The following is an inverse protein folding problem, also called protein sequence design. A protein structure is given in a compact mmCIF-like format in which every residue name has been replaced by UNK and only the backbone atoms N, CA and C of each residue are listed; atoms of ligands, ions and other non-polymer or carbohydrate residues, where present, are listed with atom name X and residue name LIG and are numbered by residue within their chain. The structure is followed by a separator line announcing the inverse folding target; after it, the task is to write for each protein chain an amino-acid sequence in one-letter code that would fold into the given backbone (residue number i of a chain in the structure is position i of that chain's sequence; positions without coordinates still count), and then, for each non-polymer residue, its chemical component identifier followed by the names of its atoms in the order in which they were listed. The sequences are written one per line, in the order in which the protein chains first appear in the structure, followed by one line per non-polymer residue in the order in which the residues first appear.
data_IF_790632008482
#
_entry.id   IF_790632008482
#
_cell.length_a   1.000
_cell.length_b   1.000
_cell.length_c   1.000
_cell.angle_alpha   90.00
_cell.angle_beta   90.00
_cell.angle_gamma   90.00
#
_symmetry.space_group_name_H-M   'P 1'
#
loop_
_entity.id
_entity.type
_entity.pdbx_description
1 polymer ?
#
# COMPACT_ATOMS: atom_id res chain seq x y z
N UNK A 1 7.47 -11.26 -16.88
CA UNK A 1 6.32 -10.73 -15.96
C UNK A 1 6.28 -11.89 -14.83
N UNK A 2 5.73 -12.16 -13.76
CA UNK A 2 4.99 -12.81 -13.16
C UNK A 2 3.59 -12.50 -12.95
N UNK A 3 2.96 -14.41 -12.99
CA UNK A 3 2.08 -14.29 -13.10
C UNK A 3 0.95 -13.37 -12.30
N UNK A 4 -0.43 -13.64 -12.39
CA UNK A 4 -1.50 -12.73 -11.88
C UNK A 4 -1.69 -12.84 -10.42
N UNK A 5 -1.35 -14.34 -9.76
CA UNK A 5 -1.22 -14.46 -8.44
C UNK A 5 -0.83 -14.08 -7.35
N UNK A 6 -1.63 -13.89 -6.57
CA UNK A 6 -1.08 -12.62 -5.57
C UNK A 6 -0.06 -13.45 -4.44
N UNK A 7 0.88 -12.42 -4.09
CA UNK A 7 2.23 -13.22 -2.89
C UNK A 7 1.00 -13.97 -1.82
N UNK A 8 1.76 -14.88 -1.02
CA UNK A 8 1.40 -15.10 0.11
C UNK A 8 1.36 -13.91 1.33
N UNK A 9 2.22 -12.98 1.19
CA UNK A 9 2.21 -12.35 2.15
C UNK A 9 0.86 -11.51 1.74
N UNK A 10 0.57 -10.93 0.64
CA UNK A 10 -0.58 -10.50 0.24
C UNK A 10 -1.83 -10.51 0.84
N UNK A 11 -1.80 -12.31 0.87
CA UNK A 11 -3.08 -12.96 1.45
C UNK A 11 -3.24 -12.94 2.89
N UNK A 12 -1.71 -13.35 3.81
CA UNK A 12 -2.08 -13.08 4.94
C UNK A 12 -2.50 -11.33 5.51
N UNK A 13 -1.45 -10.11 4.55
CA UNK A 13 -1.91 -9.21 4.98
C UNK A 13 -3.74 -8.95 4.90
N UNK A 14 -4.31 -9.27 3.68
CA UNK A 14 -5.67 -9.25 3.63
C UNK A 14 -5.71 -9.72 5.07
N UNK A 15 -6.18 -10.77 5.65
CA UNK A 15 -6.34 -11.18 6.74
C UNK A 15 -6.04 -10.07 8.20
N UNK A 16 -5.07 -9.82 7.93
CA UNK A 16 -4.59 -8.84 9.14
C UNK A 16 -5.29 -7.57 8.83
N UNK A 17 -5.49 -7.04 7.86
CA UNK A 17 -6.65 -5.80 7.23
C UNK A 17 -8.11 -5.87 7.84
N UNK A 18 -8.36 -7.03 7.66
CA UNK A 18 -10.04 -7.15 7.44
C UNK A 18 -10.20 -7.66 9.13
N UNK A 19 -9.50 -8.07 10.00
CA UNK A 19 -8.92 -7.98 11.47
C UNK A 19 -9.41 -6.66 12.29
N UNK A 20 -8.37 -6.06 11.47
CA UNK A 20 -8.39 -4.21 12.13
C UNK A 20 -9.66 -3.64 11.22
N UNK A 21 -10.32 -3.97 10.74
CA UNK A 21 -11.44 -3.11 9.77
C UNK A 21 -10.99 -2.28 8.76
N UNK A 22 -9.69 -1.79 8.55
CA UNK A 22 -9.20 -1.37 7.58
C UNK A 22 -9.81 -1.43 6.37
N UNK A 23 -9.83 -0.44 6.12
CA UNK A 23 -10.69 0.20 4.64
C UNK A 23 -9.82 0.58 3.14
N UNK A 24 -9.10 1.66 3.45
CA UNK A 24 -8.36 2.33 2.74
C UNK A 24 -7.32 2.12 2.79
N UNK A 25 -6.49 1.67 1.56
CA UNK A 25 -5.31 0.64 1.54
C UNK A 25 -4.38 1.14 0.57
N UNK A 26 -2.88 1.87 0.73
CA UNK A 26 -2.13 1.96 -0.21
C UNK A 26 -1.05 1.29 -0.29
N UNK A 27 -0.93 0.99 -1.86
CA UNK A 27 0.20 0.33 -2.36
C UNK A 27 1.29 0.74 -2.93
N UNK A 28 2.19 1.09 -2.12
CA UNK A 28 3.24 2.05 -2.83
C UNK A 28 4.05 0.90 -3.62
N UNK A 29 4.87 1.10 -4.85
CA UNK A 29 4.83 -0.16 -5.37
C UNK A 29 4.12 -1.08 -6.25
N UNK A 30 3.26 -0.23 -6.78
CA UNK A 30 1.92 -0.84 -7.35
C UNK A 30 1.87 -2.06 -8.32
N UNK A 31 3.22 -1.97 -9.37
CA UNK A 31 3.38 -2.80 -10.50
C UNK A 31 2.59 -2.37 -11.45
N UNK A 32 1.71 -3.51 -11.95
CA UNK A 32 0.45 -3.76 -12.79
C UNK A 32 -0.61 -4.45 -12.46
N UNK A 33 -0.47 -4.60 -10.56
CA UNK A 33 -1.55 -4.65 -9.85
C UNK A 33 -1.80 -6.07 -9.16
N UNK A 34 -0.92 -6.80 -9.49
CA UNK A 34 -1.02 -8.11 -9.09
C UNK A 34 -1.44 -8.51 -7.75
N UNK A 35 -0.95 -7.74 -6.75
CA UNK A 35 -1.41 -8.14 -5.51
C UNK A 35 -2.57 -7.16 -4.56
N UNK A 36 -2.80 -5.83 -5.97
CA UNK A 36 -4.45 -5.21 -5.88
C UNK A 36 -5.32 -6.16 -5.91
N UNK A 37 -5.24 -7.16 -6.44
CA UNK A 37 -6.75 -8.01 -7.04
C UNK A 37 -7.25 -8.12 -5.78
N UNK A 38 -6.87 -8.88 -4.81
CA UNK A 38 -7.31 -9.33 -3.65
C UNK A 38 -8.19 -8.43 -2.72
N UNK A 39 -7.16 -7.42 -2.32
CA UNK A 39 -7.96 -6.35 -2.11
C UNK A 39 -9.05 -5.82 -2.58
N UNK A 40 -8.81 -5.47 -3.35
CA UNK A 40 -10.20 -5.10 -4.54
C UNK A 40 -11.56 -6.05 -4.13
N UNK A 41 -11.10 -7.47 -4.89
CA UNK A 41 -11.77 -8.38 -4.83
C UNK A 41 -12.71 -8.61 -3.40
N UNK A 42 -11.96 -7.72 -1.90
CA UNK A 42 -12.52 -8.08 -0.92
C UNK A 42 -12.89 -6.68 -0.51
N UNK A 43 -13.06 -5.72 -1.46
CA UNK A 43 -14.14 -4.75 -0.98
C UNK A 43 -13.05 -3.33 -0.71
N UNK A 44 -12.04 -3.61 -0.33
CA UNK A 44 -10.97 -2.47 -0.05
C UNK A 44 -10.51 -1.35 -0.83
N UNK A 45 -10.97 -0.15 -0.23
CA UNK A 45 -10.67 0.87 -0.98
C UNK A 45 -8.66 0.92 -1.95
N UNK A 46 -8.42 0.65 -2.74
CA UNK A 46 -6.78 0.80 -3.18
C UNK A 46 -6.60 1.61 -3.75
N UNK A 47 -5.84 2.37 -3.64
CA UNK A 47 -4.93 3.35 -4.45
C UNK A 47 -3.42 2.87 -4.71
N UNK A 48 -2.89 3.28 -5.56
CA UNK A 48 -1.74 2.63 -6.08
C UNK A 48 -0.48 4.27 -6.36
N UNK A 49 0.90 3.59 -5.79
CA UNK A 49 1.95 4.36 -6.65
C UNK A 49 3.09 3.70 -7.77
N UNK A 50 2.88 3.83 -8.51
CA UNK A 50 4.11 3.30 -9.43
C UNK A 50 5.37 4.25 -10.52
N UNK A 51 6.01 3.91 -10.78
CA UNK A 51 6.92 4.63 -11.46
C UNK A 51 6.87 4.28 -13.07
N UNK A 52 6.15 2.75 -13.41
CA UNK A 52 6.23 2.58 -14.57
C UNK A 52 5.21 2.71 -15.23
N UNK A 53 4.85 3.77 -16.45
CA UNK A 53 4.08 3.89 -17.22
C UNK A 53 3.48 2.73 -18.04
N UNK A 54 3.80 1.92 -18.23
CA UNK A 54 3.66 0.61 -18.78
C UNK A 54 3.18 -0.62 -17.63
N UNK A 55 3.83 -0.35 -16.68
CA UNK A 55 2.82 -1.10 -15.48
C UNK A 55 1.23 -0.83 -14.95
N UNK A 56 1.26 0.76 -15.20
CA UNK A 56 -0.37 1.52 -15.02
C UNK A 56 -1.25 1.27 -16.17
N UNK A 57 -0.95 1.69 -17.33
CA UNK A 57 -1.52 0.62 -18.26
C UNK A 57 -1.78 -0.67 -18.29
N UNK A 58 -1.08 -1.49 -18.02
CA UNK A 58 -1.67 -2.63 -17.63
C UNK A 58 -2.63 -2.51 -16.33
N UNK A 59 -2.55 -1.99 -15.30
CA UNK A 59 -3.05 -2.14 -14.25
C UNK A 59 -4.37 -1.44 -14.69
N UNK A 60 -4.81 -0.71 -16.17
CA UNK A 60 -5.71 0.32 -15.79
C UNK A 60 -6.49 -0.75 -17.09
N UNK A 61 -6.04 -1.88 -17.73
CA UNK A 61 -6.34 -2.56 -18.61
C UNK A 61 -7.25 -3.57 -17.48
N UNK A 62 -6.52 -3.94 -16.45
CA UNK A 62 -7.35 -4.94 -15.50
C UNK A 62 -8.25 -4.43 -14.58
N UNK A 63 -7.82 -2.91 -14.26
CA UNK A 63 -9.00 -2.62 -13.11
C UNK A 63 -9.87 -1.80 -13.34
N UNK A 64 -9.58 -1.23 -14.57
CA UNK A 64 -10.43 0.17 -15.60
C UNK A 64 -10.21 1.26 -13.70
N UNK A 65 -11.35 1.75 -13.84
CA UNK A 65 -11.48 3.34 -13.09
C UNK A 65 -12.01 2.55 -11.54
N UNK A 66 -11.74 1.46 -11.22
CA UNK A 66 -12.45 1.21 -9.65
C UNK A 66 -10.52 1.15 -9.30
N UNK A 67 -9.38 1.14 -9.92
CA UNK A 67 -8.06 1.31 -8.83
C UNK A 67 -7.34 2.92 -8.87
N UNK A 68 -7.22 3.93 -8.52
CA UNK A 68 -6.29 4.89 -9.08
C UNK A 68 -5.47 4.41 -8.23
N UNK A 69 -4.07 4.78 -9.67
CA UNK A 69 -2.52 4.59 -9.57
C UNK A 69 -1.90 5.88 -9.80
N UNK A 70 -1.38 6.46 -8.89
CA UNK A 70 -0.58 7.65 -9.37
C UNK A 70 0.61 7.44 -10.42
N UNK A 71 1.34 8.14 -10.63
CA UNK A 71 2.73 8.15 -11.53
C UNK A 71 3.41 8.68 -11.36
N UNK A 72 4.81 7.94 -10.19
CA UNK A 72 5.65 8.70 -9.56
C UNK A 72 6.39 8.06 -8.81
N UNK A 73 7.61 8.21 -8.33
CA UNK A 73 8.56 7.70 -7.14
C UNK A 73 7.84 7.69 -5.66
N UNK A 74 7.62 6.99 -5.60
CA UNK A 74 7.01 6.67 -4.00
C UNK A 74 7.89 8.08 -2.82
N UNK A 75 8.95 7.96 -3.38
CA UNK A 75 9.97 9.52 -3.00
C UNK A 75 9.17 10.64 -2.83
N UNK A 76 8.29 10.97 -3.93
CA UNK A 76 7.67 12.09 -4.62
C UNK A 76 6.47 12.41 -3.73
N UNK A 77 6.36 11.73 -2.73
CA UNK A 77 4.93 11.66 -2.02
C UNK A 77 4.47 12.84 -1.11
N UNK A 78 3.79 13.65 -0.76
CA UNK A 78 2.31 12.79 -1.26
C UNK A 78 1.69 13.72 -2.42
N UNK A 79 1.04 12.29 -2.64
CA UNK A 79 0.16 12.77 -4.55
C UNK A 79 -1.20 13.16 -4.01
N UNK A 80 -1.93 13.15 -3.18
CA UNK A 80 -2.87 13.95 -2.51
C UNK A 80 -2.74 14.25 -1.08
N UNK A 81 -4.31 13.91 -0.67
CA UNK A 81 -4.66 14.54 1.37
C UNK A 81 -5.56 13.42 1.77
N UNK A 82 -5.23 12.27 1.28
CA UNK A 82 -6.09 10.90 2.29
C UNK A 82 -5.22 10.44 3.12
N UNK A 83 -6.40 10.26 3.70
CA UNK A 83 -5.35 9.24 4.91
C UNK A 83 -5.87 8.06 4.32
N UNK A 84 -4.98 6.72 4.79
CA UNK A 84 -4.90 5.49 4.01
C UNK A 84 -4.55 5.07 5.98
N UNK A 85 -5.68 3.49 6.22
CA UNK A 85 -5.70 2.93 6.83
C UNK A 85 -4.75 1.58 6.78
N UNK A 86 -4.09 1.21 5.75
CA UNK A 86 -3.21 -0.03 5.97
C UNK A 86 -2.64 0.91 4.90
N UNK A 87 -0.94 -0.01 4.57
CA UNK A 87 0.10 0.15 3.79
C UNK A 87 0.60 -1.32 3.44
N UNK A 88 0.10 -1.69 2.52
CA UNK A 88 1.27 -3.35 1.60
C UNK A 88 2.00 -2.55 0.91
N UNK A 89 3.29 -3.41 1.16
CA UNK A 89 4.59 -2.45 0.15
C UNK A 89 5.07 -3.98 0.12
N UNK A 90 5.02 -4.58 -1.36
CA UNK A 90 6.05 -5.64 -1.66
C UNK A 90 7.18 -5.50 -2.66
N UNK A 91 8.34 -6.08 -2.10
CA UNK A 91 9.60 -5.81 -2.49
C UNK A 91 9.92 -4.60 -2.80
N UNK A 92 9.45 -3.08 -1.84
CA UNK A 92 9.92 -1.57 -2.57
C UNK A 92 11.48 -1.63 -1.55
N UNK A 93 11.03 -2.69 -0.47
CA UNK A 93 13.06 -2.60 0.57
C UNK A 93 13.98 -3.09 -0.24
N UNK A 94 14.07 -3.69 -1.17
CA UNK A 94 15.02 -4.66 -1.97
C UNK A 94 15.65 -3.60 -2.75
N UNK A 95 14.74 -2.52 -3.42
CA UNK A 95 15.33 -1.80 -4.33
C UNK A 95 16.01 -0.54 -4.18
N UNK A 96 15.39 0.16 -2.79
CA UNK A 96 16.15 1.37 -1.79
C UNK A 96 17.41 1.29 -1.30
N UNK A 97 18.35 1.54 -2.24
CA UNK A 97 19.70 2.38 -1.10
C UNK A 97 19.25 2.77 0.45
N UNK A 98 19.97 2.37 0.78
CA UNK A 98 19.95 2.53 2.86
C UNK A 98 19.61 4.00 3.22
N UNK A 99 20.13 5.61 1.86
CA UNK A 99 19.65 6.74 2.16
C UNK A 99 18.28 7.38 1.84
N UNK A 100 17.59 5.78 1.13
CA UNK A 100 15.95 6.14 0.85
C UNK A 100 15.09 5.78 1.51
N UNK A 101 15.81 4.87 2.62
CA UNK A 101 14.65 4.14 3.84
C UNK A 101 14.13 5.33 4.30
N UNK A 102 14.56 6.61 4.42
CA UNK A 102 13.76 7.66 5.30
C UNK A 102 12.40 8.10 4.08
N UNK A 103 11.26 6.98 3.60
CA UNK A 103 10.00 7.28 4.08
C UNK A 103 9.57 8.59 5.42
N UNK A 104 9.38 10.22 4.75
CA UNK A 104 9.39 10.74 6.17
C UNK A 104 8.80 10.43 7.55
N UNK A 105 9.78 9.91 8.62
CA UNK A 105 8.60 9.31 9.78
C UNK A 105 7.77 10.40 9.91
N UNK A 106 7.55 11.19 9.25
CA UNK A 106 6.08 12.09 9.87
C UNK A 106 4.93 11.75 8.48
N UNK A 107 4.87 10.59 8.00
CA UNK A 107 4.35 9.82 6.94
C UNK A 107 3.53 8.48 7.96
N UNK A 108 4.14 8.13 9.03
CA UNK A 108 3.92 6.94 9.26
C UNK A 108 4.20 6.51 10.71
N UNK A 109 3.15 7.00 11.44
CA UNK A 109 2.91 6.28 12.97
C UNK A 109 2.23 5.39 13.44
N UNK A 110 2.51 3.47 13.05
CA UNK A 110 2.45 2.85 12.36
C UNK A 110 3.29 1.38 13.44
N UNK A 111 2.27 0.14 13.40
CA UNK A 111 3.14 -1.04 13.81
C UNK A 111 3.99 -1.49 12.49
N UNK A 112 4.87 -1.69 12.46
CA UNK A 112 5.24 -2.50 11.54
C UNK A 112 5.47 -3.70 11.64
N UNK A 113 4.19 -4.87 10.92
CA UNK A 113 4.08 -6.29 10.80
C UNK A 113 5.51 -6.63 9.84
N UNK A 114 6.97 -7.40 10.39
CA UNK A 114 7.59 -8.04 8.89
C UNK A 114 7.00 -9.10 9.16
N UNK A 115 6.09 -9.39 7.78
CA UNK A 115 5.58 -11.06 7.59
C UNK A 115 6.95 -11.61 6.65
N UNK A 116 7.70 -12.26 7.14
CA UNK A 116 8.58 -12.22 5.74
C UNK A 116 8.91 -12.25 4.60
N UNK A 117 9.74 -11.02 4.70
CA UNK A 117 10.48 -9.94 3.76
C UNK A 117 9.62 -8.92 3.70
N UNK A 118 8.13 -8.58 3.81
CA UNK A 118 7.56 -7.80 3.35
C UNK A 118 7.31 -6.86 4.19
N UNK A 119 7.56 -5.55 4.04
CA UNK A 119 7.09 -4.09 5.00
C UNK A 119 5.57 -4.44 4.98
N UNK A 120 4.99 -4.61 5.86
CA UNK A 120 3.11 -4.23 6.43
C UNK A 120 3.31 -3.24 7.45
N UNK A 121 2.92 -1.84 7.06
CA UNK A 121 2.81 -0.65 7.98
C UNK A 121 1.00 -1.00 8.24
N UNK A 122 0.63 -0.80 9.47
CA UNK A 122 -0.49 -0.59 10.01
C UNK A 122 -0.43 0.43 10.71
N UNK A 123 -1.50 1.93 10.48
CA UNK A 123 -1.70 2.84 11.00
C UNK A 123 -2.41 1.89 12.73
N UNK A 124 -2.23 2.39 13.81
CA UNK A 124 -3.00 2.20 14.61
C UNK A 124 -3.55 3.74 14.59
N UNK A 125 -5.01 4.50 14.29
CA UNK A 125 -5.57 5.13 15.51
C UNK A 125 -5.81 4.79 16.36
N UNK A 126 -5.15 5.01 17.52
CA UNK A 126 -5.68 5.36 18.93
C UNK A 126 -6.77 6.23 19.04
N UNK A 127 -8.02 6.57 19.47
CA UNK A 127 -9.19 7.75 19.35
C UNK A 127 -7.70 8.59 20.33
N UNK A 128 -7.51 10.03 19.80
CA UNK A 128 -6.86 10.90 20.81
C UNK A 128 -8.14 10.78 21.68
N UNK A 129 -8.17 10.67 23.05
CA UNK A 129 -8.60 11.20 23.90
C UNK A 129 -8.50 12.99 24.44
N UNK A 130 -9.42 13.67 23.65
CA UNK A 130 -9.65 15.33 23.89
C UNK A 130 -9.66 15.04 25.76
N UNK A 131 -8.61 15.50 26.11
CA UNK A 131 -8.52 15.77 28.06
C UNK A 131 -8.51 17.31 27.31
N UNK A 132 -9.33 17.71 27.31
CA UNK A 132 -9.38 18.93 27.25
C UNK A 132 -9.08 19.59 28.70
N UNK A 133 -8.39 20.53 28.12
CA UNK A 133 -8.20 21.75 29.03
C UNK A 133 -8.10 23.21 28.36
#
# INVERSE_FOLDING_TARGET
MWGFEPADSAIATLNLFRENRLNKILLPGFGYGRNAKIFTDAGLKVTGIEISETAIDLAKKHYGDDVRVYHGSVSAMPFDQELYDGIFCYALIQLLNQSQLLLPHTVYTGRTFVGHNVPVCLKHVAPVEYTGG
#
